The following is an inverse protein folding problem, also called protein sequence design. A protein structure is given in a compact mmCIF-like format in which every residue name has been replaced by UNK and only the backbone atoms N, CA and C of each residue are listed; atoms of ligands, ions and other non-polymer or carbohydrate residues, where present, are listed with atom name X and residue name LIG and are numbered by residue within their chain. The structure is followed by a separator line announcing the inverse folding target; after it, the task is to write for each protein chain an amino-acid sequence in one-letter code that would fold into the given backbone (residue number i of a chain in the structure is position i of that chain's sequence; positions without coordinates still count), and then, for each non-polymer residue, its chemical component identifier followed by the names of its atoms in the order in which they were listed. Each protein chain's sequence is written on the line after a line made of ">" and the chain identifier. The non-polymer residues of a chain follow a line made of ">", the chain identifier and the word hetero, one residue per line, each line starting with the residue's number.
data_IF_218510018311
#
_entry.id   IF_218510018311
#
_cell.length_a   1.000
_cell.length_b   1.000
_cell.length_c   1.000
_cell.angle_alpha   90.00
_cell.angle_beta   90.00
_cell.angle_gamma   90.00
#
_symmetry.space_group_name_H-M   'P 1'
#
loop_
_entity.id
_entity.type
_entity.pdbx_description
1 polymer ?
#
# COMPACT_ATOMS: atom_id res chain seq x y z
N UNK A 1 14.30 2.31 12.39
CA UNK A 1 13.83 1.41 10.97
C UNK A 1 13.49 0.04 11.46
N UNK A 2 12.10 -0.43 11.03
CA UNK A 2 11.28 -1.13 11.85
C UNK A 2 11.58 -2.29 10.42
N UNK A 3 12.10 -3.80 10.94
CA UNK A 3 12.57 -4.85 9.87
C UNK A 3 11.22 -6.45 10.40
N UNK A 4 10.59 -6.36 9.79
CA UNK A 4 9.48 -7.18 10.14
C UNK A 4 8.90 -7.68 9.07
N UNK A 5 8.60 -8.74 8.27
CA UNK A 5 8.01 -9.78 7.82
C UNK A 5 9.09 -9.55 6.12
N UNK A 6 10.00 -9.63 6.07
CA UNK A 6 10.85 -9.31 4.63
C UNK A 6 10.66 -7.79 4.62
N UNK A 7 10.69 -6.98 5.27
CA UNK A 7 10.92 -5.58 4.84
C UNK A 7 11.33 -4.32 5.88
N UNK A 8 12.09 -3.48 4.96
CA UNK A 8 12.17 -2.60 6.05
C UNK A 8 11.10 -1.38 5.45
N UNK A 9 11.07 -0.16 6.94
CA UNK A 9 10.21 1.10 6.10
C UNK A 9 10.49 2.30 7.14
N UNK A 10 10.37 3.43 6.80
CA UNK A 10 11.04 4.67 7.51
C UNK A 10 9.57 5.31 8.21
N UNK A 11 9.66 5.67 9.16
CA UNK A 11 8.42 5.90 9.60
C UNK A 11 8.49 7.24 10.00
N UNK A 12 7.28 8.42 9.72
CA UNK A 12 7.41 9.36 9.43
C UNK A 12 7.35 10.28 11.14
N UNK A 13 8.42 11.32 11.02
CA UNK A 13 8.18 11.78 12.86
C UNK A 13 7.17 12.15 13.35
N UNK A 14 6.26 11.68 14.53
CA UNK A 14 5.23 11.68 15.00
C UNK A 14 4.64 10.90 15.09
N UNK A 15 4.58 9.88 14.16
CA UNK A 15 4.23 8.35 13.76
C UNK A 15 3.87 7.65 15.01
N UNK A 16 3.43 6.57 14.74
CA UNK A 16 3.48 5.84 15.99
C UNK A 16 3.14 3.95 15.34
N UNK A 17 4.18 3.24 15.20
CA UNK A 17 3.77 2.17 14.82
C UNK A 17 2.78 1.52 16.02
N UNK A 18 2.04 0.73 15.50
CA UNK A 18 0.75 0.19 16.33
C UNK A 18 0.60 -1.53 16.14
N UNK A 19 0.16 -1.98 17.19
CA UNK A 19 -0.15 -3.66 16.87
C UNK A 19 -1.79 -3.61 15.79
N UNK A 20 -1.56 -4.56 14.79
CA UNK A 20 -2.25 -4.84 14.09
C UNK A 20 -3.07 -5.28 14.70
N UNK A 21 -4.60 -5.29 14.54
CA UNK A 21 -6.07 -5.61 14.87
C UNK A 21 -6.69 -6.86 13.96
N UNK A 22 -5.94 -6.62 12.66
CA UNK A 22 -6.19 -7.90 11.49
C UNK A 22 -4.57 -8.88 11.22
N UNK A 23 -4.71 -9.81 11.15
CA UNK A 23 -3.82 -10.46 11.02
C UNK A 23 -2.74 -10.34 9.98
N UNK A 24 -3.70 -9.87 9.02
CA UNK A 24 -3.55 -9.83 7.69
C UNK A 24 -2.46 -8.37 7.33
N UNK A 25 -2.10 -7.84 8.08
CA UNK A 25 -1.37 -6.66 8.17
C UNK A 25 -0.27 -6.44 8.88
N UNK A 26 0.87 -6.49 8.02
CA UNK A 26 2.07 -6.84 8.62
C UNK A 26 2.89 -5.60 9.42
N UNK A 27 2.29 -4.56 8.89
CA UNK A 27 2.67 -3.57 9.76
C UNK A 27 1.67 -2.33 10.25
N UNK A 28 1.06 -1.59 11.20
CA UNK A 28 0.67 -0.38 10.95
C UNK A 28 1.18 0.38 11.34
N UNK A 29 0.75 1.40 10.99
CA UNK A 29 1.60 3.17 11.82
C UNK A 29 0.57 4.27 11.35
N UNK A 30 -0.04 4.94 12.43
CA UNK A 30 -0.67 5.92 13.13
C UNK A 30 -0.07 7.35 12.76
N UNK A 31 -0.71 7.97 12.80
CA UNK A 31 -0.37 9.63 12.90
C UNK A 31 -1.96 9.74 13.04
N UNK A 32 -2.08 11.23 13.93
CA UNK A 32 -2.85 12.34 14.03
C UNK A 32 -4.42 11.98 13.24
N UNK A 33 -4.15 12.09 11.73
CA UNK A 33 -5.01 12.43 10.92
C UNK A 33 -5.13 11.32 9.83
N UNK A 34 -4.17 10.29 9.91
CA UNK A 34 -4.47 8.86 9.05
C UNK A 34 -3.56 8.05 9.82
N UNK A 35 -3.71 6.72 8.91
CA UNK A 35 -3.15 5.85 8.91
C UNK A 35 -2.82 4.99 7.31
N UNK A 36 -1.15 4.58 7.99
CA UNK A 36 -0.67 3.55 6.99
C UNK A 36 -0.56 2.33 7.44
N UNK A 37 -0.78 1.37 5.94
CA UNK A 37 -0.82 -0.09 6.43
C UNK A 37 -0.12 -0.80 5.55
N UNK A 38 0.91 -1.82 5.67
CA UNK A 38 1.28 -2.83 4.85
C UNK A 38 0.97 -4.13 4.90
N UNK A 39 0.51 -4.66 3.62
CA UNK A 39 -0.09 -5.91 3.66
C UNK A 39 0.88 -6.92 2.93
N UNK A 40 1.22 -8.01 3.30
CA UNK A 40 2.17 -8.96 2.47
C UNK A 40 1.25 -10.42 2.56
N UNK A 41 1.18 -10.56 1.01
CA UNK A 41 0.69 -11.74 0.66
C UNK A 41 1.53 -12.58 -0.42
N UNK A 42 1.49 -14.03 -0.66
CA UNK A 42 2.21 -14.84 -1.49
C UNK A 42 1.31 -14.13 -2.89
N UNK A 43 2.36 -14.18 -3.93
CA UNK A 43 1.98 -13.60 -5.07
C UNK A 43 1.45 -14.88 -5.54
N UNK A 44 1.41 -16.08 -5.58
CA UNK A 44 0.45 -17.35 -5.85
C UNK A 44 1.14 -17.30 -7.53
N UNK A 45 1.83 -16.65 -8.28
CA UNK A 45 1.49 -16.66 -10.00
C UNK A 45 1.13 -15.09 -9.86
N UNK A 46 0.07 -14.13 -9.34
CA UNK A 46 -0.13 -13.30 -9.58
C UNK A 46 0.65 -12.20 -10.43
N UNK A 47 0.33 -12.03 -11.55
CA UNK A 47 1.09 -10.33 -11.50
C UNK A 47 0.50 -9.30 -11.59
N UNK A 48 0.77 -8.17 -11.79
CA UNK A 48 0.57 -6.69 -11.08
C UNK A 48 -1.23 -6.45 -11.79
N UNK A 49 -1.23 -6.84 -13.07
CA UNK A 49 -2.36 -6.70 -13.48
C UNK A 49 -3.58 -7.44 -12.98
N UNK A 50 -3.15 -8.73 -12.75
CA UNK A 50 -4.46 -9.90 -12.04
C UNK A 50 -4.51 -9.28 -10.22
N UNK A 51 -4.02 -8.18 -10.09
CA UNK A 51 -4.04 -7.60 -8.63
C UNK A 51 -5.14 -6.62 -9.09
N UNK A 52 -4.62 -5.79 -10.09
CA UNK A 52 -4.95 -4.07 -10.31
C UNK A 52 -6.54 -4.21 -10.66
N UNK A 53 -6.88 -5.14 -11.93
CA UNK A 53 -8.44 -5.05 -11.87
C UNK A 53 -9.78 -5.30 -10.95
N UNK A 54 -9.20 -6.83 -9.72
CA UNK A 54 -9.81 -7.06 -9.26
C UNK A 54 -10.38 -6.05 -7.70
N UNK A 55 -9.07 -5.12 -7.64
CA UNK A 55 -9.04 -3.92 -6.78
C UNK A 55 -9.46 -3.23 -7.63
N UNK A 56 -9.85 -2.51 -8.86
CA UNK A 56 -10.08 -1.61 -9.35
C UNK A 56 -12.12 -1.40 -9.19
N UNK A 57 -12.62 -2.71 -9.47
CA UNK A 57 -13.73 -3.43 -9.79
C UNK A 57 -14.52 -4.00 -8.35
N UNK A 58 -13.50 -4.13 -7.05
CA UNK A 58 -14.00 -3.53 -5.49
C UNK A 58 -14.15 -2.31 -5.18
N UNK A 59 -13.14 -1.67 -5.36
CA UNK A 59 -13.08 0.03 -5.03
C UNK A 59 -14.73 0.10 -5.81
N UNK A 60 -14.82 -0.02 -7.18
CA UNK A 60 -15.99 0.67 -7.92
C UNK A 60 -17.52 -0.07 -7.49
N UNK A 61 -17.13 -1.68 -7.14
CA UNK A 61 -18.49 -2.50 -7.58
C UNK A 61 -18.77 -2.61 -5.89
N UNK A 62 -17.71 -3.06 -5.11
CA UNK A 62 -18.31 -3.50 -3.94
C UNK A 62 -18.50 -2.49 -2.66
N UNK A 63 -17.20 -0.72 -2.28
CA UNK A 63 -17.54 -0.26 -2.25
C UNK A 63 -17.66 1.03 -2.24
N UNK A 64 -18.86 0.97 -3.25
CA UNK A 64 -19.56 2.45 -3.92
C UNK A 64 -18.37 3.27 -4.07
N UNK A 65 -17.32 2.98 -4.16
CA UNK A 65 -16.53 4.08 -4.46
C UNK A 65 -16.13 5.01 -5.85
N UNK A 66 -15.49 5.68 -5.39
CA UNK A 66 -14.65 6.51 -6.99
C UNK A 66 -13.31 6.26 -6.85
N UNK A 67 -12.80 5.88 -8.16
CA UNK A 67 -11.41 6.04 -8.71
C UNK A 67 -10.81 7.52 -8.71
N UNK A 68 -9.94 8.07 -8.25
CA UNK A 68 -9.55 9.20 -8.48
C UNK A 68 -8.01 8.95 -9.65
N UNK A 69 -7.42 8.36 -9.30
CA UNK A 69 -6.33 7.97 -9.94
C UNK A 69 -6.11 6.60 -10.34
N UNK A 70 -5.40 6.14 -11.71
CA UNK A 70 -5.40 4.82 -11.79
C UNK A 70 -4.00 4.55 -12.73
N UNK A 71 -2.78 4.87 -12.32
CA UNK A 71 -1.48 5.06 -12.72
C UNK A 71 -0.23 4.34 -12.64
N UNK A 72 0.43 3.49 -13.57
CA UNK A 72 2.18 3.03 -12.62
C UNK A 72 2.31 4.02 -11.76
N UNK A 73 3.46 3.40 -10.68
CA UNK A 73 4.43 3.77 -9.92
C UNK A 73 5.69 3.18 -9.94
N UNK A 74 6.73 3.59 -9.03
CA UNK A 74 7.66 2.48 -8.83
C UNK A 74 7.68 2.60 -7.57
N UNK A 75 8.59 1.72 -6.19
CA UNK A 75 8.96 1.52 -5.58
C UNK A 75 10.06 0.45 -5.02
N UNK A 76 11.11 1.24 -4.39
CA UNK A 76 12.24 0.90 -4.92
C UNK A 76 13.07 0.12 -6.42
N UNK A 77 12.41 0.86 -7.27
CA UNK A 77 13.11 0.84 -8.61
C UNK A 77 12.20 -0.11 -9.23
N UNK A 78 11.57 -1.14 -8.43
CA UNK A 78 10.56 -2.17 -8.66
C UNK A 78 9.06 -0.98 -9.78
N UNK A 79 8.81 -1.97 -10.78
CA UNK A 79 7.71 -1.42 -10.84
C UNK A 79 6.09 -2.07 -9.87
N UNK A 80 5.58 -0.73 -9.62
CA UNK A 80 4.34 -0.58 -8.85
C UNK A 80 3.27 -0.29 -9.52
N UNK A 81 2.14 -0.43 -8.75
CA UNK A 81 0.62 0.36 -9.24
C UNK A 81 0.12 1.22 -8.33
N UNK A 82 -0.43 1.99 -8.59
CA UNK A 82 -1.10 3.23 -7.85
C UNK A 82 -2.52 3.53 -8.02
N UNK A 83 -3.34 3.21 -6.69
CA UNK A 83 -4.79 3.54 -6.93
C UNK A 83 -4.85 4.91 -5.93
N UNK A 84 -6.04 5.63 -6.31
CA UNK A 84 -5.92 6.75 -5.45
C UNK A 84 -7.56 6.71 -5.68
N UNK A 85 -8.22 6.89 -4.39
CA UNK A 85 -9.55 6.56 -4.87
C UNK A 85 -10.33 7.42 -3.62
N UNK A 86 -11.47 7.25 -3.45
CA UNK A 86 -12.48 7.59 -2.03
C UNK A 86 -13.11 6.18 -2.17
N UNK A 87 -13.63 6.10 -0.79
CA UNK A 87 -14.81 4.55 -0.58
C UNK A 87 -15.37 4.86 0.55
N UNK A 88 -16.42 4.50 0.72
CA UNK A 88 -16.81 4.12 2.19
C UNK A 88 -16.29 2.67 2.82
N UNK A 89 -15.82 2.44 3.46
CA UNK A 89 -15.45 1.29 4.51
C UNK A 89 -15.86 1.41 5.87
N UNK A 90 -16.94 0.28 6.04
CA UNK A 90 -17.86 0.35 7.48
C UNK A 90 -18.41 1.33 8.04
N UNK A 91 -17.73 2.43 7.42
CA UNK A 91 -18.83 4.24 7.95
C UNK A 91 -19.37 4.47 6.85
N UNK A 92 -20.53 5.41 7.69
CA UNK A 92 -21.13 6.13 6.41
C UNK A 92 -20.79 7.38 6.04
N UNK A 93 -18.94 7.95 6.46
CA UNK A 93 -18.63 8.38 5.59
C UNK A 93 -17.69 8.02 4.82
N UNK A 94 -17.13 8.89 3.88
CA UNK A 94 -16.22 8.28 2.81
C UNK A 94 -14.91 8.64 3.16
N UNK A 95 -14.25 7.54 2.71
CA UNK A 95 -12.26 7.91 3.66
C UNK A 95 -11.87 7.94 1.95
N UNK A 96 -10.97 8.53 2.12
CA UNK A 96 -9.72 8.93 1.14
C UNK A 96 -8.48 8.01 1.38
N UNK A 97 -8.36 7.09 0.08
CA UNK A 97 -7.14 5.77 0.42
C UNK A 97 -6.39 5.94 -0.98
N UNK A 98 -4.89 5.96 -0.69
CA UNK A 98 -3.95 5.14 -1.76
C UNK A 98 -3.59 4.01 -1.46
N UNK A 99 -3.80 3.24 -2.66
CA UNK A 99 -2.91 1.98 -2.72
C UNK A 99 -1.81 1.60 -3.33
N UNK A 100 -0.87 1.31 -3.00
CA UNK A 100 0.42 1.36 -4.12
C UNK A 100 0.99 -0.45 -4.25
N UNK A 101 0.84 -1.20 -4.69
CA UNK A 101 1.02 -2.71 -4.95
C UNK A 101 2.36 -2.54 -6.14
N UNK A 102 2.95 -3.68 -5.37
CA UNK A 102 4.23 -4.02 -6.54
C UNK A 102 4.57 -5.86 -5.88
N UNK A 103 5.26 -6.34 -6.94
CA UNK A 103 5.74 -7.74 -6.59
C UNK A 103 7.19 -7.62 -6.35
N UNK A 104 7.80 -8.20 -5.28
CA UNK A 104 9.09 -8.63 -4.96
C UNK A 104 9.20 -9.76 -4.84
N UNK A 105 10.56 -10.89 -5.62
CA UNK A 105 10.42 -12.43 -5.50
C UNK A 105 9.02 -13.05 -5.49
N UNK A 106 8.80 -13.88 -4.50
CA UNK A 106 7.46 -14.52 -4.30
C UNK A 106 6.11 -14.06 -3.69
N UNK A 107 6.56 -12.67 -3.37
CA UNK A 107 5.60 -11.83 -2.38
C UNK A 107 4.83 -10.09 -3.10
N UNK A 108 3.49 -10.05 -2.78
CA UNK A 108 2.63 -9.48 -3.29
C UNK A 108 2.41 -8.40 -2.13
N UNK A 109 3.29 -7.12 -1.84
CA UNK A 109 3.14 -6.10 -1.31
C UNK A 109 2.26 -4.96 -1.53
N UNK A 110 1.14 -4.25 -0.29
CA UNK A 110 0.36 -3.60 -0.73
C UNK A 110 0.65 -2.55 0.25
N UNK A 111 0.81 -0.99 -0.32
CA UNK A 111 1.11 -0.13 0.73
C UNK A 111 0.06 0.50 1.17
N UNK A 112 -0.66 0.70 1.90
CA UNK A 112 -2.14 1.54 1.86
C UNK A 112 -2.32 2.38 2.66
N UNK A 113 -2.33 3.58 2.80
CA UNK A 113 -2.33 4.75 3.21
C UNK A 113 -4.66 5.11 3.26
N UNK A 114 -4.68 5.92 4.44
CA UNK A 114 -5.88 6.05 4.55
C UNK A 114 -6.28 7.12 5.54
N UNK A 115 -6.72 8.46 5.32
CA UNK A 115 -7.46 9.33 6.24
C UNK A 115 -8.63 10.43 5.66
N UNK A 116 -9.01 10.99 6.30
CA UNK A 116 -10.53 11.77 5.86
C UNK A 116 -10.25 12.72 4.89
N UNK A 117 -11.18 12.44 3.55
CA UNK A 117 -10.93 13.60 2.63
C UNK A 117 -10.03 14.85 2.58
N UNK A 118 -10.79 15.91 3.62
CA UNK A 118 -10.03 16.68 4.17
C UNK A 118 -8.76 16.85 4.79
N UNK A 119 -8.65 15.96 5.22
CA UNK A 119 -7.08 16.17 5.71
C UNK A 119 -6.05 15.31 4.83
N UNK A 120 -6.46 14.31 3.67
CA UNK A 120 -5.42 13.74 2.99
C UNK A 120 -4.61 14.35 2.35
N UNK A 121 -4.81 15.72 2.02
CA UNK A 121 -3.51 16.61 1.41
C UNK A 121 -3.01 16.81 2.61
N UNK A 122 -2.71 16.92 3.61
CA UNK A 122 -1.72 17.32 4.92
C UNK A 122 -1.19 16.21 5.15
N UNK A 123 -1.70 15.03 4.60
CA UNK A 123 -0.67 13.69 5.23
C UNK A 123 -0.32 12.46 4.07
N UNK A 124 -0.91 13.23 3.07
CA UNK A 124 -0.09 12.09 1.72
C UNK A 124 1.43 12.67 1.60
N UNK A 125 2.24 13.30 1.86
CA UNK A 125 3.84 13.94 2.28
C UNK A 125 4.34 12.69 2.91
N UNK A 126 3.28 12.15 3.92
CA UNK A 126 4.21 10.97 5.04
C UNK A 126 3.38 9.87 4.33
N UNK A 127 2.78 9.82 3.58
CA UNK A 127 2.27 8.51 3.34
C UNK A 127 3.44 8.44 1.54
N UNK A 128 3.80 9.06 1.04
CA UNK A 128 4.93 9.12 0.26
C UNK A 128 6.29 9.05 0.97
N UNK A 129 6.62 9.64 1.94
CA UNK A 129 7.69 9.05 2.35
C UNK A 129 7.82 7.59 3.04
N UNK A 130 6.62 6.92 3.06
CA UNK A 130 6.58 5.29 3.73
C UNK A 130 6.62 4.53 2.55
N UNK A 131 5.96 5.09 1.30
CA UNK A 131 6.24 4.23 0.03
C UNK A 131 7.70 4.25 -0.77
N UNK A 132 8.20 5.44 -0.39
CA UNK A 132 9.47 5.80 -1.08
C UNK A 132 11.25 5.34 -0.43
N UNK A 133 10.73 5.32 1.45
CA UNK A 133 11.61 4.59 2.21
C UNK A 133 11.45 3.30 2.12
N UNK A 134 10.26 2.35 1.24
CA UNK A 134 10.38 1.10 1.70
C UNK A 134 11.30 0.53 1.15
N UNK A 135 11.86 -0.93 1.51
CA UNK A 135 13.19 -1.40 0.64
C UNK A 135 12.18 -3.11 1.39
N UNK A 136 12.38 -3.87 0.34
CA UNK A 136 12.03 -5.48 0.51
C UNK A 136 13.56 -5.91 1.07
N UNK A 137 13.24 -6.23 1.75
CA UNK A 137 14.38 -7.17 1.84
C UNK A 137 14.65 -8.54 1.33
N UNK A 138 15.79 -8.38 0.58
CA UNK A 138 15.87 -9.41 -1.13
C UNK A 138 16.46 -10.77 0.23
N UNK A 139 15.84 -11.68 -0.27
CA UNK A 139 15.67 -13.17 -0.47
C UNK A 139 15.56 -13.45 -1.55
N UNK A 140 17.30 -13.64 -2.03
CA UNK A 140 17.93 -14.05 -3.94
C UNK A 140 17.87 -12.66 -4.42
N UNK A 141 18.69 -12.49 -5.21
CA UNK A 141 18.98 -11.81 -6.99
C UNK A 141 17.77 -13.04 -7.53
N UNK A 142 17.23 -12.59 -8.47
CA UNK A 142 16.95 -13.44 -9.49
C UNK A 142 17.75 -12.03 -11.09
N UNK A 143 18.67 -13.00 -10.89
CA UNK A 143 19.31 -12.41 -12.74
C UNK A 143 18.38 -12.18 -13.23
N UNK A 144 18.42 -11.83 -14.26
CA UNK A 144 17.49 -11.01 -15.66
C UNK A 144 17.62 -12.31 -16.67
N UNK A 145 16.90 -13.10 -16.66
CA UNK A 145 16.40 -14.06 -17.52
C UNK A 145 15.82 -12.96 -19.15
N UNK A 146 16.78 -13.30 -19.47
CA UNK A 146 16.21 -12.52 -21.21
C UNK A 146 15.31 -13.57 -22.12
N UNK A 147 14.09 -13.17 -22.13
CA UNK A 147 13.91 -13.51 -23.66
C UNK A 147 12.46 -12.42 -23.60
#
# INVERSE_FOLDING_TARGET
>A
MHSTHGFAVQTPSGWTVEEPKDESIALQVVGERGKFMIFVYDRKRRSLKAVRLPMRHHVVMKMDGKLLADKPARVAGLSAWRLDYLARSNTEEPKRFTRTFFVSGDKLYILHGVAEPAQFAAVAPAFEQMVRSFRPEAGFVLTPEEE
#
